data_IF_047387547047
#
_entry.id   IF_047387547047
#
_cell.length_a   1.000
_cell.length_b   1.000
_cell.length_c   1.000
_cell.angle_alpha   90.00
_cell.angle_beta   90.00
_cell.angle_gamma   90.00
#
_symmetry.space_group_name_H-M   'P 1'
#
loop_
_entity.id
_entity.type
_entity.pdbx_description
1 polymer ?
#
# COMPACT_ATOMS: atom_id res chain seq x y z
N UNK A 1 27.94 1.88 -15.88
CA UNK A 1 26.79 2.11 -15.28
C UNK A 1 26.38 0.62 -15.69
N UNK A 2 26.49 -0.20 -14.35
CA UNK A 2 26.37 -1.87 -14.79
C UNK A 2 24.73 -2.05 -15.43
N UNK A 3 24.91 -3.16 -15.65
CA UNK A 3 22.99 -3.36 -16.21
C UNK A 3 22.07 -3.62 -15.04
N UNK A 4 22.57 -4.46 -13.98
CA UNK A 4 21.54 -4.36 -13.11
C UNK A 4 21.34 -2.99 -11.83
N UNK A 5 22.32 -2.15 -12.50
CA UNK A 5 22.31 -0.51 -11.46
C UNK A 5 20.86 0.14 -12.68
N UNK A 6 21.35 -0.02 -13.81
CA UNK A 6 20.20 0.57 -14.86
C UNK A 6 18.81 -0.14 -14.53
N UNK A 7 18.08 -1.03 -14.27
CA UNK A 7 17.34 -2.02 -13.54
C UNK A 7 16.77 -1.48 -12.52
N UNK A 8 17.80 -1.74 -11.35
CA UNK A 8 17.35 -0.36 -10.30
C UNK A 8 16.80 0.69 -10.20
N UNK A 9 17.36 1.59 -11.34
CA UNK A 9 17.05 2.49 -11.60
C UNK A 9 15.36 3.26 -12.35
N UNK A 10 15.37 1.77 -12.77
CA UNK A 10 14.03 1.93 -13.77
C UNK A 10 12.63 1.28 -12.64
N UNK A 11 13.06 0.53 -11.72
CA UNK A 11 12.36 0.09 -10.70
C UNK A 11 12.28 1.36 -9.62
N UNK A 12 12.95 2.07 -9.25
CA UNK A 12 12.76 3.04 -8.30
C UNK A 12 12.24 4.21 -8.89
N UNK A 13 12.31 4.44 -10.24
CA UNK A 13 11.49 5.27 -10.94
C UNK A 13 9.97 5.32 -10.80
N UNK A 14 9.43 3.76 -10.86
CA UNK A 14 8.18 3.39 -11.03
C UNK A 14 7.36 3.66 -9.68
N UNK A 15 8.74 2.66 -8.76
CA UNK A 15 8.22 3.10 -7.20
C UNK A 15 8.00 4.36 -6.48
N UNK A 16 8.50 5.47 -7.46
CA UNK A 16 8.35 6.64 -6.92
C UNK A 16 7.35 7.15 -7.49
N UNK A 17 6.75 6.97 -8.50
CA UNK A 17 5.61 7.43 -9.21
C UNK A 17 4.51 6.69 -8.47
N UNK A 18 4.69 5.54 -8.62
CA UNK A 18 3.25 4.61 -7.23
C UNK A 18 3.30 5.56 -6.19
N UNK A 19 3.97 6.04 -5.28
CA UNK A 19 4.30 6.28 -4.00
C UNK A 19 3.50 8.22 -4.39
N UNK A 20 3.56 8.10 -5.07
CA UNK A 20 3.64 9.95 -5.64
C UNK A 20 2.10 9.94 -5.50
N UNK A 21 1.34 9.04 -6.25
CA UNK A 21 0.26 8.65 -7.09
C UNK A 21 -0.67 8.36 -5.68
N UNK A 22 -0.03 7.25 -5.24
CA UNK A 22 -1.23 6.46 -4.18
C UNK A 22 -2.13 7.25 -3.25
N UNK A 23 -1.31 8.04 -2.49
CA UNK A 23 -2.36 8.92 -1.39
C UNK A 23 -3.76 9.97 -2.08
N UNK A 24 -3.59 10.58 -3.59
CA UNK A 24 -4.04 10.75 -4.27
C UNK A 24 -4.94 9.92 -5.31
N UNK A 25 -4.60 9.17 -5.53
CA UNK A 25 -5.37 8.28 -6.67
C UNK A 25 -5.35 6.33 -6.03
N UNK A 26 -5.35 6.30 -4.88
CA UNK A 26 -5.14 4.88 -4.37
C UNK A 26 -5.10 3.49 -5.33
N UNK A 27 -6.28 3.69 -5.97
CA UNK A 27 -6.61 2.45 -6.93
C UNK A 27 -5.18 2.27 -7.98
N UNK A 28 -5.13 3.82 -8.81
CA UNK A 28 -4.00 3.62 -9.48
C UNK A 28 -2.47 3.77 -8.84
N UNK A 29 -2.04 4.29 -7.74
CA UNK A 29 -1.03 4.47 -7.23
C UNK A 29 -0.47 2.50 -6.40
N UNK A 30 -1.80 1.70 -6.36
CA UNK A 30 -1.83 0.54 -5.87
C UNK A 30 -1.26 -0.08 -6.97
N UNK A 31 -1.92 -0.04 -8.46
CA UNK A 31 -1.33 -0.80 -9.43
C UNK A 31 -0.50 -0.72 -9.87
N UNK A 32 0.71 0.60 -9.75
CA UNK A 32 1.88 1.19 -10.36
C UNK A 32 2.74 0.44 -9.30
N UNK A 33 2.50 0.38 -8.02
CA UNK A 33 2.91 -0.03 -6.45
C UNK A 33 3.29 -1.95 -6.61
N UNK A 34 2.08 -1.99 -7.39
CA UNK A 34 2.33 -3.86 -6.96
C UNK A 34 2.79 -4.34 -8.50
N UNK A 35 3.06 -3.41 -9.86
CA UNK A 35 4.10 -4.03 -10.75
C UNK A 35 5.42 -3.50 -10.92
N UNK A 36 5.64 -2.42 -9.51
CA UNK A 36 7.21 -2.19 -9.35
C UNK A 36 7.40 -3.16 -8.33
N UNK A 37 6.63 -3.93 -7.39
CA UNK A 37 7.22 -5.16 -6.68
C UNK A 37 7.20 -6.46 -7.31
N UNK A 38 6.44 -6.74 -8.17
CA UNK A 38 6.60 -7.85 -9.17
C UNK A 38 8.25 -7.78 -9.79
N UNK A 39 8.22 -6.47 -10.42
CA UNK A 39 9.45 -6.38 -11.26
C UNK A 39 10.78 -6.68 -9.98
N UNK A 40 11.06 -5.76 -9.04
CA UNK A 40 12.03 -6.27 -7.91
C UNK A 40 12.58 -7.18 -7.88
N UNK A 41 10.69 -8.25 -7.78
CA UNK A 41 10.81 -9.69 -6.71
C UNK A 41 11.59 -10.38 -8.14
N UNK A 42 11.10 -10.23 -9.30
CA UNK A 42 11.90 -10.79 -10.94
C UNK A 42 13.76 -10.75 -11.20
N UNK A 43 13.50 -9.28 -10.54
CA UNK A 43 15.17 -9.01 -10.50
C UNK A 43 15.98 -9.01 -9.64
N UNK A 44 15.36 -9.13 -8.70
CA UNK A 44 16.01 -9.29 -7.47
C UNK A 44 16.00 -10.53 -6.06
N UNK A 45 15.11 -11.78 -6.78
CA UNK A 45 14.98 -12.28 -5.86
C UNK A 45 15.84 -12.83 -4.71
N UNK A 46 17.11 -13.90 -5.35
CA UNK A 46 17.89 -14.19 -4.07
C UNK A 46 18.40 -13.20 -3.35
N UNK A 47 18.93 -11.85 -3.57
CA UNK A 47 19.01 -10.92 -3.07
C UNK A 47 17.81 -10.36 -2.06
N UNK A 48 16.97 -10.24 -2.21
CA UNK A 48 15.48 -10.44 -1.44
C UNK A 48 15.53 -11.43 -0.30
N UNK A 49 15.45 -12.83 -0.80
CA UNK A 49 15.67 -13.90 0.09
C UNK A 49 16.44 -13.96 0.95
N UNK A 50 17.88 -13.37 0.70
CA UNK A 50 19.12 -13.92 1.62
C UNK A 50 18.76 -12.55 2.81
N UNK A 51 17.65 -12.02 3.03
CA UNK A 51 17.76 -10.73 4.13
C UNK A 51 17.15 -11.67 5.36
N UNK A 52 17.95 -11.29 6.96
CA UNK A 52 17.08 -12.34 7.63
C UNK A 52 15.36 -11.57 7.84
N UNK A 53 15.03 -10.14 7.96
CA UNK A 53 14.08 -9.86 8.32
C UNK A 53 12.94 -10.87 6.98
N UNK A 54 13.55 -10.87 5.57
CA UNK A 54 12.58 -11.38 4.71
C UNK A 54 12.62 -12.98 4.86
N UNK A 55 13.36 -13.86 5.15
CA UNK A 55 13.61 -15.01 6.08
C UNK A 55 12.32 -14.72 7.08
N UNK A 56 12.24 -14.08 8.35
CA UNK A 56 11.31 -14.00 9.16
C UNK A 56 10.24 -14.11 8.52
N UNK A 57 9.72 -12.83 7.70
CA UNK A 57 8.25 -12.67 7.17
C UNK A 57 7.65 -13.93 6.51
N UNK A 58 9.04 -14.56 5.64
CA UNK A 58 8.58 -15.88 4.80
C UNK A 58 8.06 -17.04 6.27
N UNK A 59 9.19 -17.71 7.18
CA UNK A 59 8.27 -18.20 8.03
C UNK A 59 7.23 -17.61 8.57
N UNK A 60 6.67 -16.37 8.87
CA UNK A 60 5.74 -15.95 9.74
C UNK A 60 4.31 -16.56 8.34
N UNK A 61 4.36 -16.50 7.30
CA UNK A 61 3.59 -16.31 6.09
C UNK A 61 3.41 -17.75 6.12
N UNK A 62 3.81 -18.57 6.48
CA UNK A 62 3.85 -19.72 6.41
C UNK A 62 3.37 -20.52 7.61
N UNK A 63 3.60 -19.79 8.66
CA UNK A 63 2.78 -20.28 9.72
C UNK A 63 1.22 -19.62 9.68
N UNK A 64 0.83 -18.60 9.27
CA UNK A 64 -0.17 -17.91 9.11
C UNK A 64 -1.16 -18.90 8.05
N UNK A 65 -0.54 -19.28 7.09
CA UNK A 65 -1.34 -20.25 5.87
C UNK A 65 -1.99 -21.53 6.97
N UNK A 66 -0.46 -22.49 7.94
CA UNK A 66 -0.69 -23.17 8.89
C UNK A 66 -1.88 -23.34 9.98
N UNK A 67 -1.84 -22.31 10.36
CA UNK A 67 -2.82 -21.81 11.13
C UNK A 67 -4.53 -21.24 10.45
N UNK A 68 -4.18 -20.48 9.40
CA UNK A 68 -5.79 -20.82 8.50
C UNK A 68 -6.41 -22.19 8.16
N UNK A 69 -5.72 -22.80 7.77
CA UNK A 69 -6.12 -24.58 7.72
C UNK A 69 -6.87 -25.26 8.34
N UNK A 70 -6.02 -24.94 9.64
CA UNK A 70 -7.05 -24.59 10.94
C UNK A 70 -8.11 -24.23 11.67
N UNK A 71 -8.19 -22.99 11.11
CA UNK A 71 -9.36 -22.48 11.54
C UNK A 71 -10.87 -22.95 11.55
N UNK A 72 -11.79 -22.52 12.32
CA UNK A 72 -12.71 -23.07 12.36
C UNK A 72 -13.68 -22.13 11.03
N UNK A 73 -13.67 -21.13 11.14
CA UNK A 73 -13.80 -20.51 9.89
C UNK A 73 -12.90 -20.28 8.47
N UNK A 74 -12.70 -21.13 7.83
CA UNK A 74 -11.66 -21.29 6.85
C UNK A 74 -11.51 -19.91 5.96
N UNK A 75 -12.53 -19.83 5.57
CA UNK A 75 -12.95 -18.74 4.55
C UNK A 75 -12.34 -17.50 4.91
N UNK A 76 -12.98 -16.98 6.19
CA UNK A 76 -12.66 -15.71 6.62
C UNK A 76 -11.45 -15.50 6.77
N UNK A 77 -10.63 -16.63 7.74
CA UNK A 77 -9.21 -16.80 7.77
C UNK A 77 -8.39 -16.31 6.60
N UNK A 78 -8.66 -17.10 5.28
CA UNK A 78 -8.22 -16.91 3.89
C UNK A 78 -8.47 -15.53 3.25
N UNK A 79 -9.13 -15.12 3.71
CA UNK A 79 -9.19 -13.32 3.23
C UNK A 79 -8.13 -12.90 4.20
N UNK A 80 -8.18 -13.16 5.33
CA UNK A 80 -7.29 -12.01 6.33
C UNK A 80 -5.90 -12.26 5.57
N UNK A 81 -5.60 -13.86 5.05
CA UNK A 81 -4.17 -14.00 4.22
C UNK A 81 -4.30 -13.25 3.31
N UNK A 82 -5.50 -13.04 2.36
CA UNK A 82 -5.14 -12.38 1.64
C UNK A 82 -5.08 -10.45 1.68
N UNK A 83 -5.30 -10.56 2.94
CA UNK A 83 -4.82 -8.69 3.42
C UNK A 83 -3.57 -8.75 3.88
N UNK A 84 -2.73 -9.91 4.45
CA UNK A 84 -1.32 -9.54 4.76
C UNK A 84 -0.15 -10.26 4.30
N UNK A 85 -0.38 -11.45 3.28
CA UNK A 85 0.90 -12.23 2.67
C UNK A 85 1.11 -10.79 1.41
N UNK A 86 0.43 -10.17 0.54
CA UNK A 86 0.61 -9.13 -0.03
C UNK A 86 1.52 -7.94 0.16
N UNK A 87 1.29 -7.69 1.64
CA UNK A 87 2.04 -6.45 2.28
C UNK A 87 3.57 -7.07 2.56
N UNK A 88 3.15 -8.44 3.18
CA UNK A 88 4.92 -9.00 3.74
C UNK A 88 5.46 -9.23 1.90
N UNK A 89 4.87 -9.41 1.25
CA UNK A 89 6.01 -9.49 -0.19
C UNK A 89 5.89 -8.28 -0.58
N UNK A 90 5.41 -6.93 -0.57
CA UNK A 90 5.62 -5.39 -0.83
C UNK A 90 6.57 -5.27 -0.20
N UNK A 91 6.42 -4.96 0.77
CA UNK A 91 7.61 -5.21 2.16
C UNK A 91 9.25 -5.31 2.03
N UNK A 92 9.31 -6.68 1.46
CA UNK A 92 10.60 -7.49 1.42
C UNK A 92 11.17 -6.66 0.26
N UNK A 93 10.09 -6.14 -1.10
CA UNK A 93 10.95 -5.81 -2.62
C UNK A 93 11.35 -4.40 -2.19
N UNK A 94 10.54 -3.27 -1.18
CA UNK A 94 10.95 -2.37 -1.44
C UNK A 94 11.72 -1.70 -0.22
N UNK A 95 12.12 -3.01 0.66
CA UNK A 95 13.64 -2.81 1.86
C UNK A 95 14.60 -3.32 0.58
N UNK A 96 14.88 -3.65 -0.23
CA UNK A 96 15.53 -4.15 -1.39
C UNK A 96 15.86 -3.01 -2.38
N UNK A 97 14.80 -2.05 -2.71
CA UNK A 97 15.10 -0.77 -3.01
C UNK A 97 15.52 0.58 -2.43
N UNK A 98 14.58 0.26 -1.32
CA UNK A 98 15.48 1.26 -0.09
C UNK A 98 16.67 1.26 0.79
N UNK A 99 17.55 0.09 -0.11
CA UNK A 99 19.10 -0.18 0.51
C UNK A 99 19.57 1.01 1.19
N UNK A 100 19.53 2.21 0.04
CA UNK A 100 20.47 3.29 0.29
C UNK A 100 19.98 4.43 1.07
N UNK A 101 20.70 5.01 1.88
CA UNK A 101 20.47 6.15 2.62
C UNK A 101 19.58 7.80 1.60
N UNK A 102 19.92 7.96 0.90
CA UNK A 102 19.71 8.95 -0.29
C UNK A 102 18.24 8.44 -0.77
N UNK A 103 17.96 7.03 -0.87
CA UNK A 103 16.85 6.81 -1.38
C UNK A 103 15.79 6.97 -0.64
N UNK A 104 16.17 6.41 0.73
CA UNK A 104 15.17 6.65 1.87
C UNK A 104 14.68 8.44 2.33
N UNK A 105 16.15 9.35 1.84
CA UNK A 105 15.45 10.75 1.99
C UNK A 105 14.69 11.02 0.87
N UNK A 106 15.03 10.26 -0.71
CA UNK A 106 13.69 10.85 -1.41
C UNK A 106 12.51 10.29 -0.67
N UNK A 107 12.36 9.07 -0.79
CA UNK A 107 11.05 8.57 -0.25
C UNK A 107 9.80 9.35 1.20
N UNK A 108 11.35 9.94 1.67
CA UNK A 108 10.50 10.89 2.76
C UNK A 108 9.94 11.88 2.10
N UNK A 109 11.09 12.47 1.51
CA UNK A 109 10.46 13.51 0.49
C UNK A 109 9.26 13.35 -0.68
N UNK A 110 8.68 12.65 -1.22
CA UNK A 110 7.92 11.93 -1.84
C UNK A 110 6.66 11.55 -1.32
N UNK A 111 6.57 11.29 0.01
CA UNK A 111 5.73 10.97 0.74
C UNK A 111 5.07 12.19 1.53
N UNK A 112 6.09 13.29 1.93
CA UNK A 112 5.59 14.87 2.22
C UNK A 112 5.09 15.26 1.49
N UNK A 113 5.67 15.15 0.54
CA UNK A 113 5.07 16.15 -1.34
C UNK A 113 3.55 15.51 -1.45
N UNK A 114 3.35 14.23 -1.46
CA UNK A 114 1.94 13.82 -1.37
C UNK A 114 1.07 13.55 -0.54
N UNK A 115 1.91 14.34 0.88
CA UNK A 115 0.69 14.37 2.01
C UNK A 115 0.00 16.02 1.12
N UNK A 116 0.65 16.89 0.97
CA UNK A 116 0.07 18.31 0.63
C UNK A 116 -1.33 17.84 0.01
N UNK A 117 -1.48 17.26 -0.97
CA UNK A 117 -2.69 17.31 -1.82
C UNK A 117 -3.70 16.50 -0.36
N UNK A 118 -2.92 15.66 -0.15
CA UNK A 118 -4.36 14.91 1.00
C UNK A 118 -4.62 16.03 1.99
N UNK A 119 -4.16 16.60 2.09
CA UNK A 119 -4.21 17.83 3.32
C UNK A 119 -5.60 18.77 2.83
N UNK A 120 -5.00 19.32 1.18
CA UNK A 120 -6.21 20.20 0.49
C UNK A 120 -7.46 19.56 0.51
N UNK A 121 -7.18 18.41 0.13
CA UNK A 121 -8.29 17.52 0.01
C UNK A 121 -9.69 17.06 1.37
N UNK A 122 -8.47 16.83 2.73
CA UNK A 122 -9.04 16.39 3.84
C UNK A 122 -9.56 18.09 4.45
N UNK A 123 -8.89 19.53 3.82
CA UNK A 123 -9.31 20.91 4.45
C UNK A 123 -11.01 20.70 3.76
N UNK A 124 -10.54 20.25 2.65
CA UNK A 124 -12.03 21.09 1.72
C UNK A 124 -12.87 20.26 1.87
N UNK A 125 -13.28 18.57 2.67
CA UNK A 125 -14.29 17.96 2.95
C UNK A 125 -14.71 18.31 3.81
N UNK A 126 -13.67 19.04 5.42
CA UNK A 126 -13.96 19.79 6.51
C UNK A 126 -14.58 20.63 6.54
N UNK A 127 -14.16 22.23 5.74
CA UNK A 127 -14.21 23.25 5.41
C UNK A 127 -14.91 23.54 3.93
N UNK A 128 -15.39 22.99 3.34
CA UNK A 128 -16.61 23.13 2.02
C UNK A 128 -17.24 22.33 1.95
N UNK A 129 -17.18 21.57 2.48
CA UNK A 129 -18.01 19.81 2.23
C UNK A 129 -18.05 19.58 1.33
N UNK A 130 -16.90 19.44 1.01
CA UNK A 130 -16.37 18.89 -0.51
C UNK A 130 -16.52 17.19 -0.61
N UNK A 131 -17.54 16.59 -1.56
CA UNK A 131 -17.70 15.34 -1.92
C UNK A 131 -17.60 14.81 -2.84
N UNK A 132 -17.41 13.41 -3.21
CA UNK A 132 -16.97 12.72 -3.85
C UNK A 132 -18.02 12.45 -4.87
N UNK A 133 -17.89 12.51 -5.64
CA UNK A 133 -19.19 12.11 -7.28
C UNK A 133 -19.04 10.80 -7.38
N UNK A 134 -20.28 9.79 -6.61
CA UNK A 134 -20.19 8.39 -6.49
C UNK A 134 -19.67 7.62 -8.28
N UNK A 135 -19.41 7.67 -9.23
CA UNK A 135 -19.38 7.70 -10.05
C UNK A 135 -17.68 7.84 -10.25
N UNK A 136 -17.19 8.93 -9.40
CA UNK A 136 -15.50 8.54 -9.19
C UNK A 136 -15.27 8.26 -8.39
N UNK A 137 -15.51 7.24 -7.26
CA UNK A 137 -15.47 6.69 -6.06
C UNK A 137 -14.42 5.42 -6.98
N UNK A 138 -14.92 4.71 -7.71
CA UNK A 138 -14.13 3.74 -8.07
C UNK A 138 -12.43 3.93 -8.83
N UNK A 139 -13.22 4.73 -9.82
CA UNK A 139 -11.96 5.44 -10.40
C UNK A 139 -10.97 6.48 -9.39
N UNK A 140 -11.01 7.25 -8.54
CA UNK A 140 -10.49 7.60 -7.87
C UNK A 140 -9.80 6.67 -6.74
N UNK A 141 -10.33 5.31 -5.81
CA UNK A 141 -10.19 4.97 -5.14
C UNK A 141 -10.36 5.16 -3.24
N UNK A 142 -11.34 6.61 -3.10
CA UNK A 142 -11.10 7.36 -2.26
C UNK A 142 -12.65 7.72 -1.59
N UNK A 143 -13.70 7.80 -1.00
CA UNK A 143 -14.93 8.52 -0.72
C UNK A 143 -14.73 9.64 0.50
N UNK A 144 -14.88 10.81 0.00
CA UNK A 144 -15.30 12.11 0.84
C UNK A 144 -16.76 12.09 0.97
N UNK A 145 -17.26 11.83 2.13
CA UNK A 145 -18.44 12.36 2.33
C UNK A 145 -18.22 13.58 3.17
N UNK A 146 -19.53 14.52 3.06
CA UNK A 146 -19.39 15.76 3.61
C UNK A 146 -19.37 15.52 5.24
N UNK A 147 -18.67 16.37 6.25
CA UNK A 147 -18.83 16.07 7.45
C UNK A 147 -17.99 15.17 8.32
N UNK A 148 -17.14 14.10 7.27
CA UNK A 148 -15.97 13.10 7.92
C UNK A 148 -16.70 11.71 7.98
N UNK A 149 -18.33 11.00 7.58
CA UNK A 149 -18.61 9.87 8.42
C UNK A 149 -19.16 9.50 6.76
N UNK A 150 -18.69 8.64 6.48
CA UNK A 150 -19.16 7.67 5.62
C UNK A 150 -19.51 6.77 5.82
N UNK A 151 -20.89 6.73 4.82
CA UNK A 151 -21.97 5.60 5.61
C UNK A 151 -20.94 4.11 5.17
N UNK A 152 -21.57 3.01 6.52
CA UNK A 152 -20.88 1.55 6.21
C UNK A 152 -19.68 1.03 6.57
N UNK A 153 -18.69 2.33 7.19
CA UNK A 153 -17.64 2.45 7.77
C UNK A 153 -17.63 2.34 9.23
N UNK A 154 -16.69 1.64 10.12
CA UNK A 154 -17.13 1.29 11.47
C UNK A 154 -16.83 2.53 12.57
N UNK A 155 -17.72 3.57 11.63
CA UNK A 155 -17.47 4.73 12.49
C UNK A 155 -19.26 4.91 12.49
N UNK A 156 -19.74 3.96 12.30
CA UNK A 156 -21.54 3.82 12.79
C UNK A 156 -21.76 2.90 14.18
N UNK A 157 -21.65 3.26 14.97
CA UNK A 157 -21.76 2.82 16.17
C UNK A 157 -22.20 4.03 17.28
N UNK A 158 -23.51 4.10 17.10
CA UNK A 158 -24.09 4.83 18.18
C UNK A 158 -24.85 6.18 16.61
N UNK A 159 -26.59 5.89 16.90
CA UNK A 159 -27.54 5.72 17.62
C UNK A 159 -28.64 5.72 17.39
N UNK A 160 -29.37 4.52 17.60
CA UNK A 160 -30.87 4.37 17.59
C UNK A 160 -31.68 3.38 18.13
N UNK A 161 -31.40 3.51 19.43
CA UNK A 161 -32.04 3.05 20.45
C UNK A 161 -31.91 3.29 21.78
N UNK A 162 -33.05 4.58 21.24
CA UNK A 162 -34.16 4.36 22.25
C UNK A 162 -35.63 4.55 21.59
#
# INVERSE_FOLDING_TARGET
>A
MNQGEKQLQKTWKYARIGLLIFPCLPTWGALILLLATIIAWKEKYSQIMRKPINIGLALLSIWLIFIALLASDRLEAFLGLANFIPFFLFFAAFNAILKTREKLRQFSWVMAIASVPVLILGFGQQFFNLSTPPQLQFLLGWVLEAGGNPTGRMAYINTDAI
#
